data_IF_924000145722
#
_entry.id   IF_924000145722
#
_cell.length_a   1.000
_cell.length_b   1.000
_cell.length_c   1.000
_cell.angle_alpha   90.00
_cell.angle_beta   90.00
_cell.angle_gamma   90.00
#
_symmetry.space_group_name_H-M   'P 1'
#
loop_
_entity.id
_entity.type
_entity.pdbx_description
1 polymer ?
#
# COMPACT_ATOMS: atom_id res chain seq x y z
N UNK A 1 22.59 12.85 11.10
CA UNK A 1 22.93 13.88 11.60
C UNK A 1 23.68 14.19 9.88
N UNK A 2 23.25 14.87 9.04
CA UNK A 2 23.45 15.38 7.70
C UNK A 2 24.49 16.87 7.50
N UNK A 3 25.72 16.55 7.56
CA UNK A 3 26.39 17.96 7.26
C UNK A 3 25.94 18.15 5.60
N UNK A 4 25.43 19.53 5.83
CA UNK A 4 25.58 20.09 4.43
C UNK A 4 26.48 21.83 4.37
N UNK A 5 27.69 21.17 3.05
CA UNK A 5 28.30 22.56 3.53
C UNK A 5 27.09 23.63 2.76
N UNK A 6 26.63 24.71 2.89
CA UNK A 6 26.26 26.17 2.79
C UNK A 6 27.24 26.71 2.11
N UNK A 7 27.29 27.17 0.79
CA UNK A 7 28.60 28.15 0.76
C UNK A 7 28.27 29.82 1.02
N UNK A 8 29.10 30.04 1.72
CA UNK A 8 28.74 31.61 2.29
C UNK A 8 29.04 32.89 1.21
N UNK A 9 28.54 33.72 0.67
CA UNK A 9 28.09 34.49 -0.23
C UNK A 9 29.71 35.29 0.09
N UNK A 10 30.28 35.56 1.10
CA UNK A 10 31.31 36.39 1.63
C UNK A 10 32.88 35.67 1.56
N UNK A 11 32.43 33.97 1.60
CA UNK A 11 33.64 33.33 1.28
C UNK A 11 34.24 33.17 -0.46
N UNK A 12 32.73 33.75 -1.08
CA UNK A 12 32.70 33.81 -2.90
C UNK A 12 34.00 34.95 -3.20
N UNK A 13 33.58 36.11 -2.49
CA UNK A 13 34.43 37.57 -2.82
C UNK A 13 35.32 37.51 -2.07
N UNK A 14 36.15 37.12 -0.82
CA UNK A 14 37.16 37.39 0.13
C UNK A 14 37.68 36.48 0.45
N UNK A 15 37.47 35.11 -0.10
CA UNK A 15 38.09 34.27 0.49
C UNK A 15 38.98 33.90 0.61
N UNK A 16 40.06 33.68 1.60
CA UNK A 16 41.33 33.46 1.99
C UNK A 16 41.15 31.77 2.47
N UNK A 17 41.15 30.90 1.96
CA UNK A 17 40.46 29.43 2.16
C UNK A 17 41.14 28.47 3.66
N UNK A 18 40.25 29.02 4.24
CA UNK A 18 40.13 28.50 5.41
C UNK A 18 38.50 28.22 5.87
N UNK A 19 38.05 26.78 5.43
CA UNK A 19 36.60 26.60 5.66
C UNK A 19 36.32 26.24 7.27
N UNK A 20 36.12 27.01 7.79
CA UNK A 20 35.64 26.18 9.03
C UNK A 20 34.59 25.89 8.89
N UNK A 21 34.29 24.19 8.92
CA UNK A 21 33.17 23.57 8.86
C UNK A 21 32.11 24.31 10.30
N UNK A 22 30.88 24.76 9.97
CA UNK A 22 29.87 25.05 10.63
C UNK A 22 28.68 23.81 10.71
N UNK A 23 28.99 23.20 11.72
CA UNK A 23 27.78 21.98 12.09
C UNK A 23 26.68 23.25 11.63
N UNK A 24 25.73 22.95 10.95
CA UNK A 24 24.29 23.40 10.91
C UNK A 24 23.42 22.55 11.94
N UNK A 25 22.70 22.58 13.05
CA UNK A 25 21.62 21.92 13.37
C UNK A 25 20.62 21.91 12.67
N UNK A 26 19.95 21.31 11.51
CA UNK A 26 19.18 21.25 10.73
C UNK A 26 17.63 21.23 11.66
N UNK A 27 16.85 22.04 11.42
CA UNK A 27 15.62 22.27 12.62
C UNK A 27 14.89 21.00 12.18
N UNK A 28 14.75 20.35 12.90
CA UNK A 28 13.46 19.50 13.08
C UNK A 28 12.24 19.57 11.45
N UNK A 29 12.16 19.00 10.83
CA UNK A 29 10.84 19.32 9.84
C UNK A 29 9.31 18.29 10.26
N UNK A 30 8.97 19.16 10.55
CA UNK A 30 7.11 18.60 10.92
C UNK A 30 6.39 18.60 9.95
N UNK A 31 5.74 17.16 10.12
CA UNK A 31 4.52 17.17 9.19
C UNK A 31 3.46 16.82 9.90
N UNK A 32 2.52 16.92 9.35
CA UNK A 32 0.95 17.34 9.33
C UNK A 32 0.21 16.08 8.79
N UNK A 33 -0.83 15.25 9.36
CA UNK A 33 -1.51 14.58 8.78
C UNK A 33 -2.98 13.91 9.68
N UNK A 34 -3.90 13.33 9.17
CA UNK A 34 -4.81 12.59 9.94
C UNK A 34 -4.79 11.27 10.60
N UNK A 35 -5.64 10.80 11.51
CA UNK A 35 -5.68 9.51 11.52
C UNK A 35 -7.33 8.98 12.24
N UNK A 36 -7.35 8.31 12.28
CA UNK A 36 -9.05 7.73 12.62
C UNK A 36 -8.47 6.03 13.97
N UNK A 37 -9.45 6.80 15.22
CA UNK A 37 -9.24 5.72 16.42
C UNK A 37 -10.03 4.58 15.96
N UNK A 38 -9.89 2.92 15.83
CA UNK A 38 -10.28 2.44 15.63
C UNK A 38 -10.31 1.35 16.31
N UNK A 39 -10.26 1.78 17.84
CA UNK A 39 -10.15 0.70 18.86
C UNK A 39 -9.95 1.26 19.91
N UNK A 40 -11.07 1.31 21.38
CA UNK A 40 -10.75 1.90 22.56
C UNK A 40 -9.35 2.08 23.23
N UNK A 41 -8.76 1.01 22.89
CA UNK A 41 -7.12 0.78 23.72
C UNK A 41 -6.31 1.59 22.92
N UNK A 42 -6.74 2.59 21.73
CA UNK A 42 -5.69 3.74 21.04
C UNK A 42 -5.00 2.99 20.23
N UNK A 43 -5.68 1.84 19.24
CA UNK A 43 -4.89 1.73 17.67
C UNK A 43 -5.87 3.19 16.68
N UNK A 44 -4.80 3.33 16.11
CA UNK A 44 -4.76 4.50 14.78
C UNK A 44 -4.76 3.89 13.23
N UNK A 45 -5.63 4.17 12.36
CA UNK A 45 -4.77 3.85 11.11
C UNK A 45 -4.90 4.97 10.56
N UNK A 46 -4.00 5.33 10.13
CA UNK A 46 -3.21 6.35 8.97
C UNK A 46 -2.35 5.65 7.76
N UNK A 47 -2.33 7.21 7.05
CA UNK A 47 -1.42 6.43 5.54
C UNK A 47 -0.07 6.56 6.11
N UNK A 48 0.42 5.50 5.48
CA UNK A 48 1.96 5.12 5.24
C UNK A 48 2.87 6.54 5.33
N UNK A 49 2.55 7.35 3.84
CA UNK A 49 3.37 8.64 3.75
C UNK A 49 3.31 9.47 4.70
N UNK A 50 2.01 9.30 5.65
CA UNK A 50 2.08 10.60 6.57
C UNK A 50 2.85 10.41 7.92
N UNK A 51 3.27 9.07 8.26
CA UNK A 51 4.34 8.94 9.42
C UNK A 51 5.97 8.45 8.61
N UNK A 52 5.71 8.03 7.34
CA UNK A 52 6.77 7.61 6.38
C UNK A 52 8.43 8.88 6.86
N UNK A 53 9.40 7.83 7.56
CA UNK A 53 10.86 8.90 7.55
C UNK A 53 10.55 9.79 8.93
N UNK A 54 9.45 9.50 9.55
CA UNK A 54 9.28 10.02 11.18
C UNK A 54 10.41 9.67 12.23
N UNK A 55 10.85 10.11 12.88
CA UNK A 55 11.69 10.02 13.97
C UNK A 55 10.83 9.64 15.25
N UNK A 56 9.70 10.87 15.58
CA UNK A 56 8.76 10.66 16.10
C UNK A 56 7.43 11.27 16.40
N UNK A 57 6.49 10.40 16.22
CA UNK A 57 5.02 10.51 16.48
C UNK A 57 4.34 11.32 17.92
N UNK A 58 3.45 12.27 17.68
CA UNK A 58 2.85 12.38 18.27
C UNK A 58 1.41 13.05 17.90
N UNK A 59 0.60 12.34 18.53
CA UNK A 59 -1.00 12.59 18.10
C UNK A 59 -2.05 12.89 19.53
N UNK A 60 -2.27 14.26 18.62
CA UNK A 60 -3.04 15.46 19.32
C UNK A 60 -4.89 15.02 19.14
N UNK A 61 -5.66 14.74 20.38
CA UNK A 61 -7.02 14.59 20.00
C UNK A 61 -7.85 15.68 20.05
N UNK A 62 -9.19 15.95 19.91
CA UNK A 62 -9.59 16.66 19.51
C UNK A 62 -9.91 17.72 21.09
N UNK A 63 -10.02 16.67 21.79
CA UNK A 63 -9.80 17.36 23.52
C UNK A 63 -8.60 17.97 23.94
N UNK A 64 -7.87 18.38 22.52
CA UNK A 64 -6.41 18.65 23.12
C UNK A 64 -5.75 17.70 23.66
N UNK A 65 -6.10 16.66 24.47
CA UNK A 65 -4.92 15.63 24.88
C UNK A 65 -3.78 15.37 23.80
N UNK A 66 -2.82 15.70 24.24
CA UNK A 66 -1.35 15.05 23.09
C UNK A 66 -0.76 13.49 24.13
N UNK A 67 -0.48 12.35 22.97
CA UNK A 67 0.03 10.90 23.02
C UNK A 67 1.46 10.90 22.29
N UNK A 68 2.08 9.86 22.71
CA UNK A 68 3.39 9.79 21.84
C UNK A 68 2.92 8.40 21.46
N UNK A 69 2.72 8.46 19.81
CA UNK A 69 2.48 7.56 18.78
C UNK A 69 3.79 6.77 18.65
N UNK A 70 3.47 5.13 18.76
CA UNK A 70 4.46 3.98 18.02
C UNK A 70 3.85 3.28 17.12
N UNK A 71 4.46 3.34 16.26
CA UNK A 71 4.37 2.27 14.66
C UNK A 71 4.22 1.32 15.66
N UNK A 72 3.32 0.26 14.86
CA UNK A 72 2.82 -1.10 14.80
C UNK A 72 3.38 -1.72 14.04
N UNK A 73 3.22 -1.03 12.80
CA UNK A 73 3.62 -1.75 11.40
C UNK A 73 3.15 -0.69 10.16
N UNK A 74 3.43 -0.32 9.08
CA UNK A 74 3.25 -0.37 8.02
C UNK A 74 3.32 -1.29 6.73
N UNK A 75 2.62 -0.62 5.35
CA UNK A 75 2.00 -1.04 4.39
C UNK A 75 2.29 0.05 2.83
N UNK A 76 3.49 0.03 2.78
CA UNK A 76 3.66 1.34 1.85
C UNK A 76 2.96 0.68 -0.01
N UNK A 77 2.47 -0.60 0.08
CA UNK A 77 2.09 -0.74 -0.97
C UNK A 77 0.54 -0.71 -0.95
N UNK A 78 -0.20 -0.29 0.17
CA UNK A 78 -1.65 -0.28 -0.16
C UNK A 78 -1.56 1.19 0.93
N UNK A 79 -0.20 2.39 1.33
CA UNK A 79 -0.40 3.53 1.61
C UNK A 79 -1.02 3.40 3.32
N UNK A 80 -1.34 2.47 3.69
CA UNK A 80 -1.62 2.26 5.38
C UNK A 80 -0.35 2.57 6.35
N UNK A 81 -1.05 2.93 7.74
CA UNK A 81 -0.21 2.35 8.88
C UNK A 81 -0.91 2.69 9.95
N UNK A 82 -0.24 1.39 11.08
CA UNK A 82 -1.49 1.11 12.27
C UNK A 82 -0.18 2.17 13.09
N UNK A 83 -1.05 2.75 14.11
CA UNK A 83 0.12 3.56 15.35
C UNK A 83 -0.89 3.19 16.64
N UNK A 84 -0.24 2.96 17.66
CA UNK A 84 -0.43 2.99 18.83
C UNK A 84 -0.71 3.87 19.81
N UNK A 85 -1.46 4.51 20.50
CA UNK A 85 -1.46 5.45 21.60
C UNK A 85 -1.82 4.59 23.16
N UNK A 86 -0.94 4.63 23.81
CA UNK A 86 -1.05 4.45 25.51
C UNK A 86 -2.39 5.23 25.89
N UNK A 87 -3.65 4.39 26.29
CA UNK A 87 -4.77 4.68 27.47
C UNK A 87 -5.94 3.97 27.22
N UNK A 88 -6.83 4.24 27.69
CA UNK A 88 -8.13 3.04 27.52
C UNK A 88 -9.26 3.86 27.21
N UNK A 89 -10.51 3.47 27.04
CA UNK A 89 -11.83 4.18 26.63
C UNK A 89 -11.20 5.26 25.62
N UNK A 90 -11.01 4.75 24.80
CA UNK A 90 -10.79 5.76 23.59
C UNK A 90 -12.28 6.07 22.36
N UNK A 91 -12.51 7.34 22.13
CA UNK A 91 -13.68 7.09 21.24
C UNK A 91 -13.40 6.62 19.72
N UNK A 92 -14.68 5.43 19.28
CA UNK A 92 -14.18 4.99 18.61
C UNK A 92 -15.03 5.03 17.48
N UNK A 93 -15.19 4.97 15.67
CA UNK A 93 -15.74 5.01 14.37
C UNK A 93 -16.11 3.26 14.45
N UNK A 94 -17.58 3.37 14.31
CA UNK A 94 -17.78 1.75 13.45
C UNK A 94 -17.10 1.52 12.20
N UNK A 95 -16.79 0.51 11.86
CA UNK A 95 -16.36 -0.04 10.67
C UNK A 95 -17.66 -0.02 9.77
N UNK A 96 -17.65 0.43 8.80
CA UNK A 96 -18.57 0.11 8.28
C UNK A 96 -18.54 -0.36 6.71
N UNK A 97 -19.29 -1.25 5.71
CA UNK A 97 -18.93 -2.39 4.31
C UNK A 97 -18.79 -1.44 3.20
N UNK A 98 -17.44 -1.22 2.59
CA UNK A 98 -17.48 -0.24 1.67
C UNK A 98 -17.22 -1.00 0.64
N UNK A 99 -17.64 -1.99 0.04
CA UNK A 99 -17.94 -3.02 -0.74
C UNK A 99 -19.47 -2.78 -1.68
N UNK A 100 -20.21 -2.60 -0.34
CA UNK A 100 -21.95 -2.65 -0.34
C UNK A 100 -21.89 -0.96 -0.11
N UNK A 101 -20.78 -0.05 -0.73
CA UNK A 101 -21.25 1.39 -1.10
C UNK A 101 -21.71 1.38 -2.56
N UNK A 102 -22.37 1.94 -3.28
CA UNK A 102 -22.64 2.54 -4.18
C UNK A 102 -22.24 3.92 -4.52
N UNK A 103 -21.97 3.98 -6.00
CA UNK A 103 -21.78 4.92 -6.78
C UNK A 103 -23.17 6.00 -6.50
N UNK A 104 -22.75 7.25 -6.39
CA UNK A 104 -23.99 8.40 -5.84
C UNK A 104 -24.28 8.51 -4.63
N UNK A 105 -23.79 7.33 -3.70
CA UNK A 105 -24.17 7.50 -2.22
C UNK A 105 -23.25 8.40 -1.46
N UNK A 106 -23.94 9.70 -0.66
CA UNK A 106 -23.39 10.69 0.06
C UNK A 106 -22.35 9.71 0.74
N UNK A 107 -21.42 11.14 0.71
CA UNK A 107 -19.71 10.26 2.26
C UNK A 107 -19.14 11.68 2.13
N UNK A 108 -18.98 11.96 3.51
CA UNK A 108 -17.81 12.69 4.41
C UNK A 108 -16.66 12.44 4.57
N UNK A 109 -15.77 13.44 3.89
CA UNK A 109 -14.25 13.27 4.40
C UNK A 109 -14.00 14.08 5.34
N UNK A 110 -13.22 13.34 6.74
CA UNK A 110 -13.02 14.16 7.92
C UNK A 110 -11.76 13.94 7.97
N UNK A 111 -11.01 15.10 8.53
CA UNK A 111 -9.71 14.95 8.90
C UNK A 111 -9.12 16.15 9.90
N UNK A 112 -8.38 16.31 10.34
CA UNK A 112 -8.02 17.63 11.04
C UNK A 112 -6.36 18.06 10.68
N UNK A 113 -6.36 19.11 9.01
CA UNK A 113 -5.71 19.47 8.97
C UNK A 113 -5.04 20.79 9.72
N UNK A 114 -3.40 20.95 9.93
CA UNK A 114 -3.14 21.98 10.13
C UNK A 114 -3.28 22.04 11.39
N UNK A 115 -3.52 20.75 12.54
CA UNK A 115 -3.35 21.12 13.97
C UNK A 115 -5.00 22.01 14.27
N UNK A 116 -5.62 22.43 13.66
CA UNK A 116 -6.90 23.04 13.48
C UNK A 116 -8.28 22.23 13.76
N UNK A 117 -9.20 22.51 14.15
CA UNK A 117 -10.45 21.77 14.72
C UNK A 117 -10.95 20.93 13.14
N UNK A 118 -10.85 19.57 13.58
CA UNK A 118 -11.59 19.17 12.38
C UNK A 118 -12.54 19.30 11.49
N UNK A 119 -11.45 19.48 10.36
CA UNK A 119 -12.55 19.74 8.79
C UNK A 119 -13.35 18.49 8.60
N UNK A 120 -14.76 19.06 8.25
CA UNK A 120 -15.40 17.98 7.28
C UNK A 120 -15.90 18.27 5.91
N UNK A 121 -15.44 17.59 4.93
CA UNK A 121 -15.69 18.06 3.54
C UNK A 121 -17.06 16.82 2.98
N UNK A 122 -18.32 17.58 2.36
CA UNK A 122 -19.35 16.34 1.95
C UNK A 122 -19.19 16.53 0.25
N UNK A 123 -19.62 15.09 0.27
CA UNK A 123 -19.20 14.89 -1.79
C UNK A 123 -20.13 13.23 -1.44
N UNK A 124 -20.35 12.64 -3.18
CA UNK A 124 -20.62 11.48 -3.06
C UNK A 124 -19.61 10.65 -3.54
N UNK A 125 -19.65 9.55 -3.84
CA UNK A 125 -18.77 8.24 -4.28
C UNK A 125 -18.68 8.69 -5.83
N UNK A 126 -18.01 8.80 -6.12
CA UNK A 126 -17.95 9.70 -8.12
C UNK A 126 -17.65 8.09 -8.36
N UNK A 127 -16.50 6.79 -8.03
CA UNK A 127 -16.26 5.63 -8.94
C UNK A 127 -15.75 4.81 -7.64
N UNK A 128 -16.07 3.44 -7.93
CA UNK A 128 -15.42 2.23 -7.42
C UNK A 128 -13.91 1.92 -7.93
N UNK A 129 -13.51 1.48 -7.44
CA UNK A 129 -12.12 0.45 -8.01
C UNK A 129 -11.09 1.08 -8.79
N UNK A 130 -10.82 2.58 -8.51
CA UNK A 130 -9.90 3.40 -9.35
C UNK A 130 -8.53 2.93 -8.72
N UNK A 131 -7.49 2.58 -10.01
CA UNK A 131 -6.19 2.58 -10.07
C UNK A 131 -5.33 4.01 -10.69
N UNK A 132 -4.53 4.72 -10.13
CA UNK A 132 -4.63 5.98 -10.79
C UNK A 132 -2.87 5.77 -11.22
N UNK A 133 -2.28 4.25 -10.88
CA UNK A 133 -0.14 3.85 -11.65
C UNK A 133 0.62 4.74 -9.84
N UNK A 134 -0.15 4.97 -9.23
CA UNK A 134 1.06 6.15 -8.33
C UNK A 134 1.58 5.03 -7.54
N UNK A 135 1.51 3.81 -7.14
CA UNK A 135 2.29 2.85 -6.65
C UNK A 135 2.63 1.76 -7.44
N UNK A 136 4.35 1.67 -7.49
CA UNK A 136 4.52 0.99 -8.40
C UNK A 136 4.75 -0.24 -7.50
N UNK A 137 4.14 -1.10 -8.19
CA UNK A 137 3.57 -2.56 -7.91
C UNK A 137 2.66 -2.68 -6.50
N UNK A 138 1.84 -1.55 -5.93
CA UNK A 138 0.85 -1.42 -5.21
C UNK A 138 -0.73 -2.49 -5.33
N UNK A 139 -0.94 -1.84 -4.85
CA UNK A 139 -3.14 -2.74 -4.21
C UNK A 139 -3.14 -1.40 -4.63
N UNK A 140 -4.06 -0.86 -5.29
CA UNK A 140 -4.47 0.17 -6.08
C UNK A 140 -6.46 0.32 -6.16
N UNK A 141 -6.82 0.00 -5.26
CA UNK A 141 -8.16 0.03 -5.58
C UNK A 141 -9.39 1.05 -4.77
N UNK A 142 -9.39 2.62 -5.42
CA UNK A 142 -9.84 3.45 -4.64
C UNK A 142 -11.03 3.67 -4.86
N UNK A 143 -11.52 4.24 -3.25
CA UNK A 143 -13.17 4.82 -3.78
C UNK A 143 -12.75 6.58 -4.11
N UNK A 144 -13.36 6.63 -5.37
CA UNK A 144 -13.34 8.38 -5.94
C UNK A 144 -14.57 9.13 -5.24
N UNK A 145 -14.29 10.13 -4.55
CA UNK A 145 -14.80 10.90 -4.14
C UNK A 145 -14.86 12.44 -4.40
N UNK A 146 -15.77 13.50 -5.01
CA UNK A 146 -15.71 14.78 -5.38
C UNK A 146 -15.86 16.06 -3.71
N UNK A 147 -16.03 14.70 -2.52
CA UNK A 147 -15.64 15.79 -1.23
C UNK A 147 -14.03 15.66 -1.16
N UNK A 148 -14.03 17.09 -1.12
CA UNK A 148 -12.44 17.26 -1.07
C UNK A 148 -11.79 17.27 -0.58
N UNK A 149 -10.71 16.64 -0.40
CA UNK A 149 -9.75 16.19 0.17
C UNK A 149 -8.16 17.13 -0.17
N UNK A 150 -7.74 17.21 0.93
CA UNK A 150 -6.38 18.32 0.56
C UNK A 150 -5.57 17.93 1.48
N UNK A 151 -4.27 18.29 1.97
CA UNK A 151 -3.23 18.13 2.15
C UNK A 151 -3.43 18.57 3.86
N UNK A 152 -3.31 17.39 4.95
CA UNK A 152 -3.91 17.64 6.19
C UNK A 152 -5.15 16.23 6.54
N UNK A 153 -6.20 15.85 5.39
CA UNK A 153 -6.99 15.07 5.36
C UNK A 153 -6.52 12.98 5.30
N UNK A 154 -4.79 13.16 4.45
CA UNK A 154 -4.50 12.21 4.65
C UNK A 154 -4.44 11.36 5.97
N UNK A 155 -4.85 10.09 5.36
CA UNK A 155 -5.17 9.05 6.77
C UNK A 155 -6.60 9.18 7.84
N UNK A 156 -7.14 10.34 7.68
CA UNK A 156 -8.48 10.66 8.36
C UNK A 156 -9.79 10.05 7.43
N UNK A 157 -10.97 10.26 8.04
CA UNK A 157 -11.89 9.18 7.69
C UNK A 157 -12.67 9.55 6.24
N UNK A 158 -13.27 8.48 5.43
CA UNK A 158 -14.00 8.85 4.77
C UNK A 158 -15.23 7.70 5.23
N UNK A 159 -16.50 8.58 5.82
CA UNK A 159 -17.74 7.83 6.43
C UNK A 159 -19.16 8.03 5.55
N UNK A 160 -20.00 7.21 5.85
CA UNK A 160 -21.30 7.03 5.16
C UNK A 160 -22.47 8.02 5.87
N UNK A 161 -23.43 8.25 5.03
CA UNK A 161 -24.55 8.69 5.78
C UNK A 161 -24.94 8.04 7.10
N UNK A 162 -24.67 6.89 7.38
CA UNK A 162 -24.88 6.43 8.53
C UNK A 162 -23.44 6.70 9.76
N UNK A 163 -22.55 7.50 9.47
CA UNK A 163 -21.44 7.82 10.35
C UNK A 163 -20.87 6.57 10.43
N UNK A 164 -20.64 5.60 9.74
CA UNK A 164 -19.28 4.46 9.32
C UNK A 164 -18.22 4.72 8.48
N UNK A 165 -17.40 4.16 9.21
CA UNK A 165 -16.23 4.10 8.09
C UNK A 165 -16.34 3.72 7.30
N UNK A 166 -15.91 4.22 5.88
CA UNK A 166 -15.42 3.37 4.47
C UNK A 166 -14.56 3.23 3.89
N UNK A 167 -13.87 4.21 4.13
CA UNK A 167 -12.38 4.32 3.73
C UNK A 167 -11.75 5.31 4.48
N UNK A 168 -10.68 5.13 4.26
CA UNK A 168 -9.34 6.55 4.55
C UNK A 168 -8.47 6.97 3.60
N UNK A 169 -8.76 8.67 3.50
CA UNK A 169 -8.46 9.07 2.84
C UNK A 169 -7.43 9.32 2.61
N UNK A 170 -6.63 9.75 1.25
CA UNK A 170 -5.28 9.40 0.94
C UNK A 170 -5.15 11.05 -0.24
N UNK A 171 -4.35 11.53 -0.18
CA UNK A 171 -3.88 12.74 -1.46
C UNK A 171 -2.66 12.33 -1.66
N UNK A 172 -3.05 11.43 -3.09
CA UNK A 172 -2.20 10.79 -3.40
C UNK A 172 -1.86 11.59 -5.16
N UNK A 173 -2.31 12.38 -5.60
CA UNK A 173 -2.53 12.68 -6.99
C UNK A 173 -2.91 14.02 -7.08
N UNK A 174 -2.50 15.05 -6.69
CA UNK A 174 -2.29 15.93 -7.26
C UNK A 174 -0.85 16.90 -7.78
N UNK A 175 -0.91 17.00 -8.84
CA UNK A 175 0.46 17.60 -9.11
C UNK A 175 0.66 19.09 -8.66
N UNK A 176 -0.21 19.45 -7.93
CA UNK A 176 -0.17 20.96 -7.28
C UNK A 176 -0.10 20.86 -5.81
N UNK A 177 -0.84 19.70 -5.32
CA UNK A 177 -1.42 19.21 -4.02
C UNK A 177 -2.19 19.60 -3.35
N UNK A 178 -3.23 20.30 -3.95
CA UNK A 178 -4.32 20.82 -4.04
C UNK A 178 -5.14 19.71 -4.43
N UNK A 179 -6.80 19.83 -4.03
CA UNK A 179 -7.87 19.61 -4.35
C UNK A 179 -7.92 19.54 -6.12
N UNK A 180 -8.31 19.03 -7.01
CA UNK A 180 -8.55 19.28 -8.39
C UNK A 180 -10.32 18.79 -8.89
N UNK A 181 -10.99 18.72 -7.77
CA UNK A 181 -12.43 17.88 -8.26
C UNK A 181 -12.09 16.32 -7.98
N UNK A 182 -10.95 15.87 -7.47
CA UNK A 182 -11.09 14.37 -7.09
C UNK A 182 -10.49 13.97 -5.73
N UNK A 183 -11.22 13.37 -4.96
CA UNK A 183 -10.86 12.38 -4.32
C UNK A 183 -10.74 11.10 -3.82
N UNK A 184 -9.75 10.45 -3.04
CA UNK A 184 -9.49 9.15 -3.55
C UNK A 184 -9.29 8.48 -1.98
N UNK A 185 -9.80 7.61 -1.60
CA UNK A 185 -9.68 6.99 -0.42
C UNK A 185 -9.31 5.47 -0.45
N UNK A 186 -8.96 4.92 0.48
CA UNK A 186 -8.49 3.56 0.47
C UNK A 186 -9.63 2.79 0.97
N UNK A 187 -10.51 1.77 0.15
CA UNK A 187 -11.48 1.24 1.15
C UNK A 187 -10.98 0.54 2.11
N UNK A 188 -12.00 0.40 3.11
CA UNK A 188 -12.23 -0.59 4.62
C UNK A 188 -11.73 -2.11 3.96
N UNK A 189 -12.82 -2.40 2.97
CA UNK A 189 -12.56 -4.26 2.53
C UNK A 189 -11.23 -4.07 2.23
N UNK A 190 -9.83 -3.34 1.89
CA UNK A 190 -8.55 -3.68 1.99
C UNK A 190 -7.75 -3.31 3.39
N UNK A 191 -8.24 -2.09 4.17
CA UNK A 191 -8.38 -1.58 5.34
C UNK A 191 -7.87 -2.58 6.66
N UNK A 192 -9.38 -3.57 6.62
CA UNK A 192 -9.68 -3.99 7.63
C UNK A 192 -8.52 -5.96 7.41
N UNK A 193 -8.59 -6.25 6.79
CA UNK A 193 -7.55 -7.00 6.44
C UNK A 193 -5.91 -6.54 6.73
N UNK A 194 -5.20 -6.17 6.18
CA UNK A 194 -4.01 -5.01 6.85
C UNK A 194 -3.93 -4.50 8.18
N UNK A 195 -4.62 -4.28 8.43
CA UNK A 195 -4.67 -3.50 9.88
C UNK A 195 -4.68 -5.25 11.00
N UNK A 196 -5.40 -6.15 10.59
CA UNK A 196 -5.78 -7.18 11.15
C UNK A 196 -4.26 -7.84 11.47
N UNK A 197 -3.36 -7.76 10.31
CA UNK A 197 -2.46 -8.57 9.55
C UNK A 197 -1.13 -7.84 10.41
N UNK A 198 -1.01 -6.43 10.41
CA UNK A 198 0.04 -5.62 11.11
C UNK A 198 -0.22 -5.44 12.38
N UNK A 199 -1.80 -5.78 13.18
CA UNK A 199 -1.64 -6.09 14.52
C UNK A 199 -1.47 -7.04 15.21
N UNK A 200 -1.47 -8.36 14.18
CA UNK A 200 -1.06 -9.95 14.68
C UNK A 200 0.20 -10.07 14.54
N UNK A 201 0.28 -10.30 13.33
CA UNK A 201 2.13 -10.27 12.40
C UNK A 201 3.62 -9.00 12.67
N UNK A 202 2.96 -8.04 12.62
CA UNK A 202 3.83 -6.74 12.62
C UNK A 202 3.75 -6.55 10.92
N UNK A 203 3.78 -7.20 9.99
CA UNK A 203 3.45 -7.45 8.72
C UNK A 203 2.54 -7.46 7.81
N UNK A 204 2.38 -7.14 6.92
CA UNK A 204 1.11 -7.58 5.45
C UNK A 204 1.51 -9.38 5.37
N UNK A 205 0.32 -9.93 5.15
CA UNK A 205 0.29 -11.45 4.98
C UNK A 205 0.05 -10.94 3.68
N UNK A 206 0.92 -10.86 2.22
CA UNK A 206 0.40 -10.59 1.09
C UNK A 206 -0.19 -12.22 -0.04
N UNK A 207 -1.07 -12.15 -0.59
CA UNK A 207 -1.31 -13.72 -1.17
C UNK A 207 -0.99 -12.44 -2.27
N UNK A 208 -0.95 -13.43 -3.77
CA UNK A 208 -0.67 -12.88 -4.70
C UNK A 208 -1.08 -14.28 -5.73
N UNK A 209 -2.03 -14.02 -6.82
CA UNK A 209 -2.34 -14.83 -7.80
C UNK A 209 -0.92 -15.15 -8.77
N UNK A 210 -0.06 -14.19 -8.70
CA UNK A 210 1.23 -14.89 -9.71
C UNK A 210 0.74 -14.65 -11.15
N UNK A 211 -0.40 -13.60 -11.97
CA UNK A 211 0.26 -13.07 -13.05
C UNK A 211 0.23 -11.77 -13.37
N UNK A 212 0.84 -12.08 -14.70
CA UNK A 212 0.88 -10.36 -15.65
C UNK A 212 -0.08 -10.31 -16.45
N UNK A 213 -0.60 -8.96 -16.64
CA UNK A 213 -1.79 -9.03 -17.53
C UNK A 213 -2.49 -7.43 -17.57
N UNK A 214 -3.28 -7.20 -18.12
CA UNK A 214 -3.99 -5.71 -18.72
C UNK A 214 -5.28 -6.17 -18.25
N UNK A 215 -6.38 -5.10 -17.93
CA UNK A 215 -7.02 -4.93 -17.91
C UNK A 215 -8.29 -4.42 -19.28
N UNK A 216 -9.14 -5.15 -19.69
CA UNK A 216 -9.87 -5.11 -21.10
C UNK A 216 -11.53 -4.44 -20.39
N UNK A 217 -11.12 -3.20 -21.55
CA UNK A 217 -12.05 -2.54 -21.65
C UNK A 217 -12.34 -0.89 -20.33
N UNK A 218 -10.89 -1.09 -19.85
CA UNK A 218 -10.49 -0.25 -18.80
C UNK A 218 -10.32 1.47 -18.86
N UNK A 219 -9.80 1.58 -20.35
CA UNK A 219 -9.65 3.16 -21.25
C UNK A 219 -9.15 2.98 -22.29
N UNK A 220 -9.53 4.17 -23.12
CA UNK A 220 -9.47 4.38 -24.59
C UNK A 220 -7.88 4.16 -24.69
N UNK A 221 -7.35 4.74 -23.69
CA UNK A 221 -5.54 4.99 -24.08
C UNK A 221 -5.05 3.58 -24.03
N UNK A 222 -5.36 2.73 -22.51
CA UNK A 222 -4.74 1.18 -23.04
C UNK A 222 -4.88 0.19 -23.60
N UNK A 223 -6.65 0.37 -23.99
CA UNK A 223 -6.60 -0.40 -25.11
C UNK A 223 -6.05 -0.44 -26.45
N UNK A 224 -5.42 1.02 -26.71
CA UNK A 224 -4.98 0.80 -27.82
C UNK A 224 -3.32 0.81 -28.10
N UNK A 225 -3.00 0.32 -27.16
CA UNK A 225 -1.69 -0.07 -27.03
C UNK A 225 -1.32 -1.35 -27.47
N UNK A 226 0.12 -1.32 -28.26
CA UNK A 226 -0.12 -2.88 -28.75
C UNK A 226 0.54 -3.71 -27.59
N UNK A 227 -0.05 -4.97 -27.48
CA UNK A 227 -0.02 -6.02 -26.44
C UNK A 227 1.73 -6.78 -26.48
N UNK A 228 1.89 -6.95 -27.98
CA UNK A 228 2.83 -7.51 -28.54
C UNK A 228 3.58 -7.32 -29.63
N UNK A 229 4.72 -7.45 -30.44
CA UNK A 229 5.14 -7.06 -31.45
C UNK A 229 4.12 -7.22 -33.41
N UNK A 230 2.85 -7.77 -33.17
CA UNK A 230 2.32 -8.21 -33.81
C UNK A 230 1.30 -6.52 -34.18
N UNK A 231 1.43 -5.89 -33.37
CA UNK A 231 0.79 -4.45 -33.14
C UNK A 231 -0.55 -5.12 -32.54
N UNK A 232 -1.36 -6.12 -32.14
CA UNK A 232 -2.38 -6.17 -31.73
C UNK A 232 -2.56 -5.60 -30.05
N UNK A 233 -3.98 -5.26 -30.27
CA UNK A 233 -4.31 -4.15 -28.89
C UNK A 233 -5.23 -4.92 -27.92
N UNK A 234 -5.15 -4.75 -26.49
CA UNK A 234 -6.04 -5.41 -25.64
C UNK A 234 -7.36 -5.29 -26.20
N UNK A 235 -8.11 -4.31 -27.01
CA UNK A 235 -9.29 -4.04 -27.73
C UNK A 235 -9.61 -4.95 -28.91
N UNK A 236 -8.49 -5.29 -29.69
CA UNK A 236 -8.25 -6.55 -30.32
C UNK A 236 -8.46 -8.19 -29.73
N UNK A 237 -8.02 -8.27 -28.86
CA UNK A 237 -7.80 -9.48 -27.76
C UNK A 237 -9.70 -9.35 -26.78
N UNK A 238 -9.34 -8.99 -26.70
CA UNK A 238 -11.47 -8.70 -26.13
C UNK A 238 -12.70 -9.00 -27.19
N UNK A 239 -12.16 -8.42 -28.36
CA UNK A 239 -12.93 -8.82 -29.50
C UNK A 239 -12.66 -10.41 -29.90
N UNK A 240 -11.94 -10.47 -30.12
CA UNK A 240 -11.10 -12.33 -30.55
C UNK A 240 -11.71 -13.55 -29.30
N UNK A 241 -11.73 -12.80 -27.71
CA UNK A 241 -12.17 -14.08 -26.72
C UNK A 241 -13.69 -13.20 -27.10
N UNK A 242 -14.09 -12.66 -27.30
CA UNK A 242 -15.52 -11.93 -27.22
C UNK A 242 -15.93 -11.84 -25.88
N UNK A 243 -15.49 -10.97 -25.17
CA UNK A 243 -15.35 -10.56 -23.79
C UNK A 243 -14.91 -8.99 -24.02
N UNK A 244 -15.69 -7.88 -23.01
CA UNK A 244 -16.08 -6.71 -23.28
C UNK A 244 -15.03 -6.38 -21.65
N UNK A 245 -15.02 -7.00 -20.65
CA UNK A 245 -14.58 -6.58 -19.47
C UNK A 245 -13.75 -7.61 -18.52
N UNK A 246 -12.54 -7.76 -17.67
CA UNK A 246 -11.93 -8.43 -17.25
C UNK A 246 -10.28 -8.50 -17.26
N UNK A 247 -9.58 -9.43 -16.53
CA UNK A 247 -8.17 -8.98 -16.34
C UNK A 247 -7.47 -10.75 -17.48
N UNK A 248 -6.97 -9.36 -18.84
CA UNK A 248 -6.19 -10.48 -19.64
C UNK A 248 -4.96 -11.13 -19.30
N UNK A 249 -4.96 -12.47 -19.04
CA UNK A 249 -3.21 -12.85 -18.29
C UNK A 249 -2.37 -13.07 -19.45
N UNK A 250 -1.58 -12.44 -19.55
CA UNK A 250 -0.14 -11.98 -20.81
C UNK A 250 0.71 -13.03 -19.93
N UNK A 251 1.14 -13.35 -18.82
CA UNK A 251 2.14 -14.14 -18.08
C UNK A 251 1.59 -14.83 -17.13
N UNK A 252 2.14 -15.80 -17.01
CA UNK A 252 2.07 -16.56 -15.32
C UNK A 252 2.90 -16.42 -14.97
N UNK A 253 3.67 -16.19 -13.80
CA UNK A 253 4.88 -16.06 -12.63
C UNK A 253 5.39 -17.55 -12.53
N UNK A 254 6.36 -17.76 -12.85
CA UNK A 254 7.19 -18.80 -12.14
C UNK A 254 6.62 -18.84 -10.54
N UNK A 255 6.34 -20.13 -10.26
CA UNK A 255 6.49 -20.96 -8.78
C UNK A 255 5.27 -19.82 -8.01
N UNK A 256 4.36 -19.15 -9.19
CA UNK A 256 3.29 -18.08 -8.31
C UNK A 256 2.59 -19.42 -8.17
N UNK A 257 1.14 -18.77 -7.40
CA UNK A 257 -0.43 -19.29 -7.15
C UNK A 257 -0.54 -20.26 -9.01
N UNK A 258 -0.98 -19.41 -9.86
CA UNK A 258 -1.21 -19.70 -10.56
C UNK A 258 -0.77 -20.55 -11.65
N UNK A 259 0.54 -20.78 -11.31
CA UNK A 259 1.71 -21.68 -12.30
C UNK A 259 1.52 -23.15 -11.63
N UNK A 260 0.78 -23.45 -10.29
CA UNK A 260 -0.26 -24.81 -9.92
C UNK A 260 -1.34 -25.11 -10.00
N UNK A 261 -2.07 -24.27 -10.52
CA UNK A 261 -3.41 -23.93 -11.07
C UNK A 261 -3.59 -24.10 -12.48
N UNK A 262 -4.69 -24.41 -13.35
CA UNK A 262 -5.44 -24.94 -14.64
C UNK A 262 -5.92 -23.34 -15.07
N UNK A 263 -5.04 -22.39 -15.12
CA UNK A 263 -5.40 -20.63 -15.71
C UNK A 263 -3.94 -20.53 -16.52
N UNK A 264 -3.93 -20.05 -17.75
CA UNK A 264 -3.32 -20.43 -18.79
C UNK A 264 -3.19 -18.72 -19.13
N UNK A 265 -2.04 -18.80 -20.26
CA UNK A 265 -2.09 -17.36 -20.17
C UNK A 265 -3.45 -17.05 -22.17
N UNK A 266 -3.84 -16.38 -21.97
CA UNK A 266 -4.67 -16.02 -23.29
C UNK A 266 -6.14 -16.24 -22.22
N UNK A 267 -6.24 -16.46 -20.80
CA UNK A 267 -7.14 -16.47 -20.14
C UNK A 267 -7.95 -14.92 -19.95
N UNK A 268 -8.96 -14.56 -20.13
CA UNK A 268 -9.42 -13.46 -18.87
C UNK A 268 -10.28 -13.98 -17.87
N UNK A 269 -10.12 -13.49 -16.61
CA UNK A 269 -10.38 -13.06 -15.71
C UNK A 269 -11.29 -12.34 -15.18
N UNK A 270 -12.52 -13.11 -14.64
CA UNK A 270 -14.16 -11.89 -14.18
C UNK A 270 -14.36 -12.22 -13.32
N UNK A 271 -13.90 -13.16 -12.56
CA UNK A 271 -14.69 -13.50 -11.17
C UNK A 271 -13.14 -13.58 -10.32
N UNK A 272 -13.63 -13.51 -8.67
CA UNK A 272 -12.65 -14.35 -7.60
C UNK A 272 -13.69 -14.57 -6.43
N UNK A 273 -14.11 -15.65 -6.38
CA UNK A 273 -14.72 -16.22 -5.31
C UNK A 273 -16.50 -15.67 -5.74
N UNK A 274 -17.22 -15.12 -5.04
CA UNK A 274 -18.25 -14.65 -5.09
C UNK A 274 -18.33 -12.70 -5.97
N UNK A 275 -16.82 -12.83 -6.21
CA UNK A 275 -17.08 -11.35 -6.68
C UNK A 275 -16.55 -11.20 -8.18
N UNK A 276 -17.46 -10.19 -8.54
CA UNK A 276 -17.13 -9.79 -10.16
C UNK A 276 -15.87 -8.99 -10.35
N UNK A 277 -15.17 -9.24 -11.20
CA UNK A 277 -13.50 -8.83 -11.60
C UNK A 277 -13.96 -8.19 -13.08
N UNK A 278 -14.25 -6.51 -13.15
CA UNK A 278 -13.91 -6.36 -14.58
C UNK A 278 -13.06 -5.56 -14.93
N UNK A 279 -11.66 -5.48 -13.82
CA UNK A 279 -10.58 -4.66 -14.14
C UNK A 279 -9.07 -5.48 -13.16
N UNK A 280 -8.26 -4.87 -13.05
CA UNK A 280 -7.00 -4.82 -12.46
C UNK A 280 -7.26 -4.72 -11.01
N UNK A 281 -7.77 -3.15 -10.89
CA UNK A 281 -8.23 -3.40 -9.44
C UNK A 281 -8.99 -3.73 -8.54
N UNK A 282 -9.76 -4.66 -9.35
CA UNK A 282 -10.90 -5.10 -8.80
C UNK A 282 -10.78 -6.94 -8.21
N UNK A 283 -9.93 -7.33 -9.08
CA UNK A 283 -8.90 -8.50 -9.00
C UNK A 283 -8.01 -8.21 -8.14
N UNK A 284 -7.00 -6.96 -7.71
CA UNK A 284 -6.53 -6.87 -6.48
C UNK A 284 -6.72 -6.87 -5.40
N UNK A 285 -8.09 -5.95 -5.41
CA UNK A 285 -9.28 -5.82 -4.00
C UNK A 285 -9.09 -7.09 -3.40
N UNK A 286 -10.04 -7.65 -4.68
CA UNK A 286 -10.58 -9.33 -3.89
C UNK A 286 -9.01 -10.18 -3.67
N UNK A 287 -8.21 -9.85 -4.22
CA UNK A 287 -6.95 -10.82 -4.00
C UNK A 287 -6.50 -10.47 -2.48
N UNK A 288 -6.53 -8.85 -2.63
CA UNK A 288 -5.91 -8.52 -0.95
C UNK A 288 -6.71 -8.41 0.87
N UNK A 289 -7.95 -9.43 0.81
CA UNK A 289 -8.66 -9.94 1.51
C UNK A 289 -8.01 -11.18 1.85
N UNK A 290 -7.49 -11.80 1.35
CA UNK A 290 -6.69 -13.16 1.41
C UNK A 290 -5.30 -13.63 2.28
N UNK A 291 -5.20 -14.52 2.47
CA UNK A 291 -4.04 -14.66 3.14
C UNK A 291 -3.19 -15.93 2.39
N UNK A 292 -1.83 -15.60 2.42
CA UNK A 292 -0.65 -17.14 1.87
C UNK A 292 -1.90 -18.41 2.18
N UNK A 293 -2.37 -19.49 1.71
CA UNK A 293 -2.37 -20.59 1.87
C UNK A 293 -3.95 -20.70 1.62
N UNK A 294 -4.75 -19.30 1.22
CA UNK A 294 -6.02 -19.61 1.07
C UNK A 294 -6.55 -20.12 -0.10
N UNK A 295 -7.42 -20.97 -0.40
CA UNK A 295 -8.12 -21.13 -1.60
C UNK A 295 -9.24 -20.36 -2.35
N UNK A 296 -9.22 -19.89 -3.59
CA UNK A 296 -10.25 -19.02 -3.96
C UNK A 296 -11.00 -19.64 -5.45
N UNK A 297 -11.83 -19.26 -5.56
CA UNK A 297 -12.79 -20.13 -7.14
C UNK A 297 -11.84 -18.93 -7.99
N UNK A 298 -11.37 -18.33 -9.15
CA UNK A 298 -10.94 -18.08 -10.20
C UNK A 298 -12.04 -17.96 -11.11
N UNK A 299 -13.28 -17.16 -11.58
CA UNK A 299 -13.55 -17.44 -13.09
C UNK A 299 -13.14 -16.81 -13.91
N UNK A 300 -13.48 -17.69 -14.84
CA UNK A 300 -12.45 -17.34 -16.41
C UNK A 300 -12.89 -17.61 -17.46
N UNK A 301 -12.53 -16.68 -18.50
CA UNK A 301 -12.97 -17.03 -20.11
C UNK A 301 -11.87 -17.76 -20.64
N UNK A 302 -12.10 -19.32 -21.14
CA UNK A 302 -11.02 -19.82 -22.46
C UNK A 302 -11.85 -20.25 -23.66
N UNK A 303 -11.39 -19.88 -24.70
CA UNK A 303 -12.03 -20.22 -25.95
C UNK A 303 -13.07 -19.69 -25.78
N UNK A 304 -13.60 -18.71 -25.42
CA UNK A 304 -15.55 -18.10 -25.50
C UNK A 304 -16.35 -19.16 -24.52
N UNK A 305 -15.74 -19.78 -23.51
CA UNK A 305 -16.01 -20.30 -22.93
C UNK A 305 -16.05 -20.48 -21.27
N UNK A 306 -16.59 -19.91 -20.22
CA UNK A 306 -16.66 -19.85 -19.02
C UNK A 306 -15.99 -20.90 -18.15
N UNK A 307 -14.94 -20.86 -17.54
CA UNK A 307 -14.57 -22.08 -16.51
C UNK A 307 -14.43 -21.56 -15.30
N UNK A 308 -14.30 -22.55 -14.31
CA UNK A 308 -14.07 -21.66 -12.86
C UNK A 308 -12.95 -22.62 -11.89
N UNK A 309 -11.62 -22.18 -11.89
CA UNK A 309 -10.51 -22.81 -11.54
C UNK A 309 -10.21 -22.61 -9.82
N UNK A 310 -10.30 -23.56 -9.43
CA UNK A 310 -9.49 -23.53 -7.90
C UNK A 310 -8.00 -23.15 -7.47
N UNK A 311 -7.64 -22.23 -6.98
CA UNK A 311 -6.53 -21.60 -6.86
C UNK A 311 -5.98 -21.73 -5.16
N UNK A 312 -4.91 -22.03 -4.88
CA UNK A 312 -4.12 -21.87 -3.50
C UNK A 312 -3.28 -20.54 -3.37
N UNK A 313 -3.59 -19.88 -2.74
CA UNK A 313 -2.45 -18.29 -2.62
C UNK A 313 -1.68 -18.42 -2.36
N UNK A 314 -0.27 -18.10 -2.79
CA UNK A 314 1.23 -18.23 -1.84
C UNK A 314 1.36 -16.45 -2.14
N UNK A 315 2.56 -16.76 -1.30
CA UNK A 315 3.09 -15.28 -1.23
C UNK A 315 4.28 -15.36 -2.46
N UNK A 316 4.80 -13.73 -2.17
CA UNK A 316 5.77 -13.45 -3.31
C UNK A 316 6.84 -14.40 -3.35
N UNK A 317 7.10 -15.18 -2.26
CA UNK A 317 8.42 -16.13 -2.12
C UNK A 317 7.85 -17.83 -2.68
N UNK A 318 6.57 -17.21 -3.21
CA UNK A 318 5.91 -18.77 -3.80
C UNK A 318 5.48 -19.86 -2.54
N UNK A 319 5.17 -19.60 -1.92
CA UNK A 319 4.63 -20.12 -0.61
C UNK A 319 3.75 -20.03 -0.06
N UNK A 320 3.10 -20.35 1.02
CA UNK A 320 1.98 -20.77 1.54
C UNK A 320 2.14 -20.38 3.26
N UNK A 321 3.41 -19.98 3.58
CA UNK A 321 3.60 -19.56 4.77
C UNK A 321 3.63 -18.34 5.17
N UNK A 322 2.87 -18.04 6.42
CA UNK A 322 2.89 -16.68 7.16
C UNK A 322 4.29 -16.33 7.54
N UNK A 323 4.37 -15.20 7.35
CA UNK A 323 5.30 -14.26 7.35
C UNK A 323 5.35 -13.80 8.89
N UNK A 324 6.35 -13.84 9.85
CA UNK A 324 6.16 -13.78 11.08
C UNK A 324 7.20 -12.47 11.61
N UNK A 325 7.89 -12.18 10.73
CA UNK A 325 8.69 -11.08 10.91
C UNK A 325 8.86 -9.60 10.45
N UNK A 326 8.46 -8.37 11.13
CA UNK A 326 7.92 -7.40 10.48
C UNK A 326 9.04 -6.67 10.40
N UNK A 327 9.67 -6.68 10.86
CA UNK A 327 11.36 -5.71 11.63
C UNK A 327 11.88 -5.51 9.81
N UNK A 328 12.06 -7.06 9.18
CA UNK A 328 12.79 -7.00 7.44
C UNK A 328 11.89 -5.84 6.34
N UNK A 329 10.62 -5.67 6.41
CA UNK A 329 10.76 -4.83 5.44
C UNK A 329 10.42 -3.70 5.46
N UNK A 330 10.22 -3.36 6.63
CA UNK A 330 10.55 -1.60 7.14
C UNK A 330 12.02 -1.43 7.26
N UNK A 331 13.22 -2.19 7.24
CA UNK A 331 14.55 -2.37 6.63
C UNK A 331 15.07 -2.25 5.21
N UNK A 332 13.86 -2.53 4.02
CA UNK A 332 14.21 -2.90 3.16
C UNK A 332 15.32 -3.57 2.68
N UNK A 333 15.29 -4.80 3.61
CA UNK A 333 16.51 -5.99 3.40
C UNK A 333 15.30 -7.00 3.62
N UNK A 334 16.09 -8.18 2.72
CA UNK A 334 15.44 -9.86 3.11
C UNK A 334 16.60 -10.57 4.14
N UNK A 335 16.59 -11.31 4.60
CA UNK A 335 17.55 -12.03 5.52
C UNK A 335 17.38 -13.48 5.75
N UNK A 336 18.24 -14.14 5.85
CA UNK A 336 18.49 -15.73 6.04
C UNK A 336 19.41 -16.25 7.35
N UNK A 337 18.99 -17.02 8.09
CA UNK A 337 20.05 -17.46 8.93
C UNK A 337 20.98 -17.90 8.14
N UNK A 338 22.12 -18.08 8.92
CA UNK A 338 23.23 -18.23 8.38
C UNK A 338 23.52 -19.83 8.07
N UNK A 339 23.84 -20.82 7.22
CA UNK A 339 23.42 -21.97 7.48
C UNK A 339 24.83 -22.74 7.95
N UNK A 340 24.75 -23.70 8.89
CA UNK A 340 25.88 -24.49 9.18
C UNK A 340 27.11 -24.15 9.22
N UNK A 341 27.56 -24.98 7.70
CA UNK A 341 28.07 -24.47 7.16
C UNK A 341 29.54 -23.16 7.17
N UNK A 342 28.14 -22.44 6.90
CA UNK A 342 29.30 -20.87 7.24
C UNK A 342 29.58 -20.55 8.22
N UNK A 343 28.35 -20.68 9.60
CA UNK A 343 28.71 -20.34 10.57
C UNK A 343 29.84 -21.05 11.29
N UNK A 344 30.19 -22.26 10.63
CA UNK A 344 31.93 -23.05 10.92
C UNK A 344 32.98 -22.07 10.35
N UNK A 345 32.79 -21.81 9.02
CA UNK A 345 33.90 -21.08 8.33
C UNK A 345 34.35 -20.63 8.94
N UNK A 346 33.13 -19.02 9.28
CA UNK A 346 33.34 -17.59 9.92
C UNK A 346 33.53 -17.55 11.51
N UNK A 347 33.61 -18.97 12.09
CA UNK A 347 33.52 -19.16 13.50
C UNK A 347 32.58 -18.17 14.35
N UNK A 348 31.17 -18.05 14.05
CA UNK A 348 30.02 -17.38 14.07
C UNK A 348 29.36 -18.49 14.80
N UNK A 349 28.62 -18.13 16.38
CA UNK A 349 27.60 -18.70 16.64
C UNK A 349 26.33 -18.82 15.94
N UNK A 350 25.76 -17.51 15.24
CA UNK A 350 24.71 -17.14 14.69
C UNK A 350 24.82 -15.86 13.89
N UNK A 351 23.80 -15.43 13.59
CA UNK A 351 23.79 -14.54 12.36
C UNK A 351 22.75 -14.93 11.39
N UNK A 352 22.77 -13.68 10.94
CA UNK A 352 21.50 -13.63 9.73
C UNK A 352 22.39 -12.46 8.18
N UNK A 353 22.38 -13.49 7.42
CA UNK A 353 22.55 -13.33 5.96
C UNK A 353 22.01 -12.28 5.35
N UNK A 354 22.02 -11.37 4.42
CA UNK A 354 21.73 -10.67 4.27
C UNK A 354 21.64 -10.95 2.53
N UNK A 355 20.19 -11.29 1.82
CA UNK A 355 19.67 -12.33 0.60
C UNK A 355 19.48 -11.26 -0.37
N UNK A 356 19.06 -9.96 0.29
CA UNK A 356 18.32 -8.84 -0.73
C UNK A 356 18.39 -7.83 -0.32
N UNK A 357 18.71 -6.79 -0.96
CA UNK A 357 18.49 -5.25 -0.32
C UNK A 357 17.45 -4.42 -1.91
N UNK A 358 16.13 -3.86 -0.98
CA UNK A 358 15.86 -2.95 -1.62
C UNK A 358 16.08 -1.13 -1.44
N UNK A 359 14.89 -0.60 -2.01
CA UNK A 359 14.95 0.78 -1.57
C UNK A 359 14.50 0.86 0.32
N UNK A 360 14.95 1.18 1.32
CA UNK A 360 15.07 1.41 2.49
C UNK A 360 16.17 1.50 3.54
N UNK A 361 15.88 1.79 4.74
CA UNK A 361 17.31 2.19 5.79
C UNK A 361 18.19 0.97 6.01
N UNK A 362 18.41 0.07 5.39
CA UNK A 362 19.28 -0.72 4.73
C UNK A 362 20.35 -0.54 3.95
N UNK A 363 19.44 -0.52 2.92
CA UNK A 363 20.13 0.75 1.63
C UNK A 363 21.05 1.67 1.72
N UNK A 364 20.17 2.40 2.49
CA UNK A 364 20.73 4.13 2.88
C UNK A 364 21.98 3.73 3.74
N UNK A 365 22.04 2.85 4.56
CA UNK A 365 23.09 2.51 6.03
C UNK A 365 24.20 1.61 4.64
N UNK A 366 24.05 1.30 3.74
CA UNK A 366 25.19 0.60 2.28
C UNK A 366 24.72 -0.58 2.56
N UNK A 367 24.56 -1.29 3.68
CA UNK A 367 24.14 -2.55 3.48
C UNK A 367 23.94 -3.59 2.44
N UNK A 368 24.63 -3.89 2.06
CA UNK A 368 24.18 -4.85 0.60
C UNK A 368 24.26 -6.38 0.62
N UNK A 369 23.51 -7.19 -0.14
CA UNK A 369 23.27 -8.39 -0.28
C UNK A 369 25.06 -9.15 0.35
N UNK A 370 24.56 -9.88 0.79
CA UNK A 370 25.76 -10.82 1.25
C UNK A 370 26.77 -10.64 2.77
N UNK A 371 25.92 -9.21 2.64
CA UNK A 371 26.20 -8.80 4.57
C UNK A 371 25.96 -9.88 5.39
N UNK A 372 26.22 -10.11 6.60
CA UNK A 372 26.50 -10.99 8.11
C UNK A 372 25.78 -9.79 9.07
N UNK A 373 24.28 -9.92 9.25
CA UNK A 373 23.97 -8.92 11.07
C UNK A 373 24.38 -10.00 11.98
N UNK A 374 25.45 -9.24 13.11
CA UNK A 374 25.27 -10.36 14.09
C UNK A 374 25.30 -9.62 15.51
N UNK A 375 24.50 -7.99 15.32
CA UNK A 375 23.78 -7.65 16.74
C UNK A 375 22.90 -6.02 15.18
N UNK A 376 21.68 -6.05 15.80
CA UNK A 376 21.19 -4.81 15.43
C UNK A 376 20.66 -4.01 17.11
#
# INVERSE_FOLDING_TARGET
>A
RTVQQAPDIFDFFFGDGRGQQRQVQTQPRVGFGSGVIISKDGYIVTNNHVIDGADEISVKLNDNREFKGRVIGTDPSTDLALVKIEGDDFPTIPVGDSEALKVGEWVLAVGNPFNLNSTVTAGIVSAKARSLGVYNNGIESFIQTDAAINQGNSGGALVNAKGELVGINSVLSSPTGAYAGYGFAIPTSIMTKVIADLKQYGTVQRALLGIRGGSIGSSLMDDRQPIDNSGKTLADKAKELGVVEGVWVSEIVENGSASGADIKVDDVIIGLDNKKVSNMADLQEAIAKHRPGDKVKVKLIRDKKEKTVEVTLKNEQGTTKIVKDAGMEILGAAFKELPDDLKKQLNLGYGLQVTGVSSGKMSDAGVRKGFIILKA
#
